data_IF_500849762204
#
_entry.id   IF_500849762204
#
_cell.length_a   1.000
_cell.length_b   1.000
_cell.length_c   1.000
_cell.angle_alpha   90.00
_cell.angle_beta   90.00
_cell.angle_gamma   90.00
#
_symmetry.space_group_name_H-M   'P 1'
#
loop_
_entity.id
_entity.type
_entity.pdbx_description
1 polymer ?
#
# COMPACT_ATOMS: atom_id res chain seq x y z
N UNK A 1 -34.77 29.60 -3.09
CA UNK A 1 -33.66 28.67 -3.38
C UNK A 1 -32.56 28.81 -2.54
N UNK A 2 -32.30 27.94 -2.00
CA UNK A 2 -31.23 27.99 -0.53
C UNK A 2 -29.95 27.88 -1.61
N UNK A 3 -29.13 28.01 -1.44
CA UNK A 3 -27.05 27.85 -2.02
C UNK A 3 -26.20 27.89 -1.34
N UNK A 4 -25.56 26.47 -0.30
CA UNK A 4 -24.43 27.18 -0.12
C UNK A 4 -23.12 26.86 -0.45
N UNK A 5 -21.87 27.81 -1.07
CA UNK A 5 -20.72 27.81 -1.37
C UNK A 5 -20.37 26.83 -0.62
N UNK A 6 -19.22 25.99 -1.30
CA UNK A 6 -18.11 25.23 -0.78
C UNK A 6 -16.74 25.96 -1.05
N UNK A 7 -15.77 26.77 -0.06
CA UNK A 7 -14.95 26.98 -0.81
C UNK A 7 -13.34 26.39 -0.72
N UNK A 8 -12.35 25.91 -1.88
CA UNK A 8 -11.65 25.38 -1.89
C UNK A 8 -10.59 25.13 -0.35
N UNK A 9 -10.72 23.94 -0.53
CA UNK A 9 -9.92 23.85 0.89
C UNK A 9 -7.87 23.86 0.68
N UNK A 10 -7.89 23.62 -0.51
CA UNK A 10 -6.07 23.84 -0.76
C UNK A 10 -6.04 24.73 -1.53
N UNK A 11 -4.97 25.73 -2.16
CA UNK A 11 -4.27 26.16 -3.41
C UNK A 11 -3.02 26.08 -3.18
N UNK A 12 -2.68 24.78 -4.76
CA UNK A 12 -1.65 24.54 -5.25
C UNK A 12 -0.90 25.35 -5.98
N UNK A 13 0.26 25.72 -5.87
CA UNK A 13 0.99 26.74 -6.86
C UNK A 13 2.56 25.89 -7.48
N UNK A 14 2.69 26.03 -8.90
CA UNK A 14 3.69 25.27 -9.38
C UNK A 14 4.25 26.40 -10.50
N UNK A 15 5.47 26.95 -10.00
CA UNK A 15 6.03 28.47 -10.73
C UNK A 15 4.68 29.26 -10.76
N UNK A 16 4.01 29.56 -12.12
CA UNK A 16 3.56 30.75 -11.92
C UNK A 16 2.15 29.97 -12.48
N UNK A 17 1.82 28.97 -12.44
CA UNK A 17 0.35 28.03 -12.21
C UNK A 17 0.11 28.20 -10.45
N UNK A 18 -1.54 28.41 -10.59
CA UNK A 18 -1.79 28.23 -9.41
C UNK A 18 -3.71 27.52 -9.68
N UNK A 19 -3.34 26.24 -8.45
CA UNK A 19 -4.77 25.80 -8.96
C UNK A 19 -5.38 25.39 -7.26
N UNK A 20 -7.15 25.41 -7.62
CA UNK A 20 -7.91 25.30 -6.29
C UNK A 20 -8.48 24.30 -6.09
N UNK A 21 -7.82 23.53 -5.28
CA UNK A 21 -8.20 21.98 -4.96
C UNK A 21 -9.51 22.35 -3.82
N UNK A 22 -10.59 21.52 -3.91
CA UNK A 22 -11.66 21.51 -3.50
C UNK A 22 -11.69 20.77 -2.02
N UNK A 23 -10.81 19.01 -1.82
CA UNK A 23 -11.24 18.53 -0.82
C UNK A 23 -9.96 17.36 -1.08
N UNK A 24 -9.75 16.90 -0.12
CA UNK A 24 -8.70 16.12 0.23
C UNK A 24 -8.34 14.71 -0.80
N UNK A 25 -9.36 14.46 -1.59
CA UNK A 25 -9.46 13.18 -2.27
C UNK A 25 -8.64 13.98 -3.65
N UNK A 26 -9.17 15.00 -4.14
CA UNK A 26 -8.82 16.26 -5.05
C UNK A 26 -7.72 15.79 -4.96
N UNK A 27 -6.78 16.23 -3.10
CA UNK A 27 -5.44 17.00 -3.51
C UNK A 27 -4.84 15.63 -3.62
N UNK A 28 -5.19 14.32 -2.94
CA UNK A 28 -4.42 13.26 -3.50
C UNK A 28 -3.85 12.73 -4.19
N UNK A 29 -4.92 12.74 -5.24
CA UNK A 29 -5.32 12.96 -6.96
C UNK A 29 -4.38 13.94 -7.46
N UNK A 30 -4.21 15.21 -6.95
CA UNK A 30 -3.31 15.55 -7.86
C UNK A 30 -1.44 15.16 -7.02
N UNK A 31 -1.80 15.00 -5.77
CA UNK A 31 -0.35 14.66 -5.81
C UNK A 31 0.33 13.31 -7.13
N UNK A 32 -0.62 12.06 -7.07
CA UNK A 32 -0.23 10.75 -7.59
C UNK A 32 0.03 11.49 -9.20
N UNK A 33 -0.96 12.76 -9.58
CA UNK A 33 -0.60 13.09 -11.27
C UNK A 33 0.36 13.85 -11.13
N UNK A 34 0.67 14.57 -10.15
CA UNK A 34 1.94 14.94 -10.76
C UNK A 34 3.28 14.52 -10.39
N UNK A 35 3.38 13.68 -9.26
CA UNK A 35 4.71 12.48 -9.25
C UNK A 35 4.63 11.18 -10.34
N UNK A 36 3.70 11.23 -11.04
CA UNK A 36 3.72 10.38 -12.18
C UNK A 36 4.33 11.06 -13.56
N UNK A 37 4.39 12.32 -13.78
CA UNK A 37 4.34 13.44 -14.92
C UNK A 37 6.24 12.75 -15.22
N UNK A 38 7.02 12.42 -14.26
CA UNK A 38 8.30 11.96 -14.58
C UNK A 38 8.92 11.11 -14.16
N UNK A 39 7.85 10.10 -13.76
CA UNK A 39 7.94 8.41 -13.38
C UNK A 39 7.95 7.29 -13.75
N UNK A 40 9.31 6.32 -13.67
CA UNK A 40 8.97 5.50 -14.47
C UNK A 40 9.75 4.19 -13.07
N UNK A 41 9.01 3.01 -13.34
CA UNK A 41 9.41 1.64 -12.33
C UNK A 41 9.63 0.75 -13.52
N UNK A 42 10.93 0.34 -13.37
CA UNK A 42 11.80 -0.60 -14.44
C UNK A 42 11.74 -1.55 -13.43
N UNK A 43 11.04 -2.71 -14.02
CA UNK A 43 10.92 -4.42 -12.94
C UNK A 43 12.06 -4.80 -13.04
N UNK A 44 12.41 -6.19 -12.21
CA UNK A 44 13.74 -7.42 -12.63
C UNK A 44 13.66 -7.64 -13.75
N UNK A 45 12.37 -8.06 -14.36
CA UNK A 45 12.27 -8.18 -15.82
C UNK A 45 12.72 -7.40 -16.92
N UNK A 46 13.00 -6.33 -16.74
CA UNK A 46 13.67 -4.90 -17.41
C UNK A 46 11.79 -4.72 -18.00
N UNK A 47 11.20 -4.82 -17.79
CA UNK A 47 9.84 -4.15 -18.11
C UNK A 47 9.99 -3.04 -17.71
N UNK A 48 9.67 -1.66 -18.56
CA UNK A 48 9.35 -0.03 -17.91
C UNK A 48 8.34 0.20 -17.84
N UNK A 49 7.44 0.26 -16.56
CA UNK A 49 6.43 0.90 -17.00
C UNK A 49 6.01 2.29 -16.52
N UNK A 50 5.52 3.47 -16.88
CA UNK A 50 5.00 4.83 -17.39
C UNK A 50 3.52 4.99 -17.35
N UNK A 51 3.37 6.30 -17.22
CA UNK A 51 2.13 6.92 -17.42
C UNK A 51 1.02 5.93 -16.91
N UNK A 52 -0.18 5.84 -17.42
CA UNK A 52 -1.32 4.83 -16.97
C UNK A 52 -0.75 3.66 -16.41
N UNK A 53 0.39 2.87 -17.04
CA UNK A 53 0.69 1.30 -16.48
C UNK A 53 0.87 1.77 -15.44
N UNK A 54 1.75 2.61 -15.33
CA UNK A 54 2.53 3.36 -13.50
C UNK A 54 1.25 3.45 -12.73
N UNK A 55 0.01 4.14 -13.69
CA UNK A 55 -1.01 4.70 -12.65
C UNK A 55 -1.62 3.60 -12.00
N UNK A 56 -2.04 2.60 -12.94
CA UNK A 56 -2.86 1.33 -12.66
C UNK A 56 -2.14 0.49 -11.36
N UNK A 57 -1.13 0.13 -11.49
CA UNK A 57 -0.34 0.14 -10.08
C UNK A 57 -0.31 0.67 -9.02
N UNK A 58 -0.28 1.95 -8.93
CA UNK A 58 -0.67 2.72 -7.85
C UNK A 58 -1.72 2.88 -7.47
N UNK A 59 -3.04 3.00 -8.57
CA UNK A 59 -4.30 2.25 -8.11
C UNK A 59 -4.78 1.26 -7.08
N UNK A 60 -4.08 -0.17 -7.46
CA UNK A 60 -4.03 -1.19 -6.90
C UNK A 60 -2.91 -1.14 -5.20
N UNK A 61 -2.07 -0.22 -5.15
CA UNK A 61 -1.46 0.07 -4.31
C UNK A 61 -2.24 0.64 -3.09
N UNK A 62 -3.11 2.07 -3.44
CA UNK A 62 -4.13 2.62 -2.84
C UNK A 62 -5.08 1.90 -2.86
N UNK A 63 -5.75 0.62 -3.14
CA UNK A 63 -6.53 -0.30 -2.34
C UNK A 63 -6.24 -0.89 -1.50
N UNK A 64 -4.79 -2.04 -1.76
CA UNK A 64 -4.60 -2.86 -0.65
C UNK A 64 -4.48 -1.72 0.51
N UNK A 65 -4.01 -0.15 0.37
CA UNK A 65 -3.74 0.54 1.60
C UNK A 65 -5.03 0.84 2.62
N UNK A 66 -6.68 0.53 1.53
CA UNK A 66 -7.06 0.98 1.85
C UNK A 66 -7.74 -0.42 2.80
N UNK A 67 -7.77 -1.43 2.11
CA UNK A 67 -7.98 -2.91 2.60
C UNK A 67 -6.85 -3.23 3.86
N UNK A 68 -5.84 -2.49 4.37
CA UNK A 68 -5.03 -2.86 5.51
C UNK A 68 -5.63 -1.78 6.40
N UNK A 69 -5.82 -0.44 6.19
CA UNK A 69 -6.31 0.53 7.10
C UNK A 69 -7.49 0.29 7.93
N UNK A 70 -8.55 -0.28 6.81
CA UNK A 70 -9.80 -0.91 7.60
C UNK A 70 -9.55 -2.23 8.83
N UNK A 71 -8.91 -2.51 8.64
CA UNK A 71 -8.83 -3.51 9.18
C UNK A 71 -9.07 -3.56 10.96
N UNK A 72 -9.31 -4.43 11.96
CA UNK A 72 -9.61 -4.19 12.98
C UNK A 72 -8.17 -4.14 13.96
N UNK A 73 -8.56 -2.76 14.97
CA UNK A 73 -6.74 -2.77 15.12
C UNK A 73 -6.51 -3.61 16.63
N UNK A 74 -7.54 -4.65 16.51
CA UNK A 74 -6.24 -5.82 17.14
C UNK A 74 -5.55 -6.85 16.62
N UNK A 75 -5.31 -6.67 14.97
CA UNK A 75 -4.58 -6.93 13.59
C UNK A 75 -3.54 -6.23 13.95
N UNK A 76 -2.28 -6.47 14.02
CA UNK A 76 -0.99 -5.55 13.58
C UNK A 76 -1.26 -5.49 12.12
N UNK A 77 -1.21 -4.08 11.59
CA UNK A 77 -1.41 -3.93 9.72
C UNK A 77 0.03 -4.55 9.02
N UNK A 78 1.34 -4.42 9.84
CA UNK A 78 2.47 -4.74 9.53
C UNK A 78 2.68 -6.11 8.98
N UNK A 79 2.06 -7.03 10.31
CA UNK A 79 2.06 -8.42 10.25
C UNK A 79 1.03 -9.00 8.65
N UNK A 80 -0.17 -8.61 8.57
CA UNK A 80 -1.22 -8.82 7.45
C UNK A 80 -0.44 -8.13 6.46
N UNK A 81 0.04 -7.36 6.25
CA UNK A 81 1.03 -6.51 4.96
C UNK A 81 1.85 -7.46 4.80
N UNK A 82 3.04 -8.12 5.62
CA UNK A 82 4.04 -9.26 5.13
C UNK A 82 3.17 -10.33 4.76
N UNK A 83 2.10 -10.92 5.31
CA UNK A 83 1.32 -12.13 5.29
C UNK A 83 1.09 -12.04 3.84
N UNK A 84 0.26 -10.88 3.25
CA UNK A 84 -0.59 -10.47 1.76
C UNK A 84 0.81 -10.48 0.69
N UNK A 85 2.42 -9.95 1.02
CA UNK A 85 3.00 -9.83 0.48
C UNK A 85 4.14 -11.33 0.58
N UNK A 86 4.28 -12.26 1.21
CA UNK A 86 3.94 -13.67 1.60
C UNK A 86 3.22 -14.49 0.32
N UNK A 87 2.30 -14.03 0.55
CA UNK A 87 0.85 -15.02 -0.60
C UNK A 87 0.29 -15.78 0.67
N UNK A 88 0.95 -15.07 2.00
CA UNK A 88 -0.03 -16.01 3.40
C UNK A 88 -1.24 -16.05 3.29
N UNK A 89 -2.10 -15.14 2.46
CA UNK A 89 -3.72 -14.94 2.39
C UNK A 89 -4.32 -15.94 1.32
N UNK A 90 -3.57 -17.01 0.58
CA UNK A 90 -3.71 -18.07 -0.22
C UNK A 90 -4.29 -19.12 0.79
N UNK A 91 -5.61 -19.62 0.60
CA UNK A 91 -6.16 -21.08 1.75
C UNK A 91 -5.50 -22.15 1.14
N UNK A 92 -4.70 -22.55 0.17
CA UNK A 92 -4.17 -23.74 -0.27
C UNK A 92 -2.98 -23.72 0.63
N UNK A 93 -2.30 -22.95 1.19
CA UNK A 93 -0.92 -22.69 2.17
C UNK A 93 -1.84 -23.46 3.53
N UNK A 94 -2.99 -23.52 4.10
CA UNK A 94 -3.23 -24.10 5.29
C UNK A 94 -4.23 -24.90 5.10
N UNK A 95 -4.01 -25.44 3.91
CA UNK A 95 -4.30 -27.13 3.40
C UNK A 95 -3.50 -28.39 3.88
N UNK A 96 -2.45 -27.92 4.13
CA UNK A 96 -0.99 -29.32 4.80
C UNK A 96 -0.22 -28.35 6.04
N UNK A 97 0.03 -28.73 7.22
CA UNK A 97 0.46 -28.37 8.16
C UNK A 97 2.06 -28.25 8.25
N UNK A 98 2.87 -28.61 7.32
CA UNK A 98 4.14 -28.28 7.28
C UNK A 98 4.40 -27.01 5.74
N UNK A 99 3.39 -27.09 5.11
CA UNK A 99 3.48 -25.34 4.40
C UNK A 99 2.83 -24.51 4.95
N UNK A 100 1.58 -24.48 5.95
CA UNK A 100 1.36 -23.47 6.83
C UNK A 100 2.20 -23.19 8.18
N UNK A 101 3.22 -24.28 8.46
CA UNK A 101 4.37 -23.56 9.07
C UNK A 101 5.33 -22.51 8.91
N UNK A 102 6.08 -23.49 7.21
CA UNK A 102 7.27 -22.61 6.34
C UNK A 102 6.43 -21.59 6.05
N UNK A 103 4.80 -21.45 5.72
CA UNK A 103 4.50 -19.93 5.55
C UNK A 103 5.10 -19.02 6.51
N UNK A 104 4.35 -19.36 7.79
CA UNK A 104 4.61 -18.76 9.05
C UNK A 104 5.87 -17.87 9.25
N UNK A 105 7.36 -18.85 8.89
CA UNK A 105 8.40 -18.68 9.03
C UNK A 105 8.71 -17.45 8.02
N UNK A 106 7.88 -17.86 6.93
CA UNK A 106 8.59 -17.09 5.66
C UNK A 106 7.63 -15.62 6.06
N UNK A 107 6.83 -15.49 6.17
CA UNK A 107 6.32 -13.90 7.25
C UNK A 107 6.96 -13.45 8.08
N UNK A 108 7.41 -14.38 8.76
CA UNK A 108 8.54 -13.68 10.37
C UNK A 108 9.62 -13.19 9.45
N UNK A 109 10.72 -14.13 8.68
CA UNK A 109 11.64 -13.35 8.30
C UNK A 109 11.38 -12.17 7.73
N UNK A 110 10.41 -12.02 7.09
CA UNK A 110 10.05 -10.80 5.76
C UNK A 110 9.70 -9.79 7.02
N UNK A 111 9.14 -10.27 8.18
CA UNK A 111 9.09 -9.01 9.29
C UNK A 111 10.48 -8.51 9.91
N UNK A 112 11.23 -9.12 9.77
CA UNK A 112 12.95 -9.12 10.38
C UNK A 112 13.28 -8.33 9.35
N UNK A 113 13.27 -8.45 8.13
CA UNK A 113 13.92 -7.44 6.86
C UNK A 113 13.39 -6.07 7.53
N UNK A 114 12.39 -5.25 8.01
CA UNK A 114 11.52 -4.27 7.82
C UNK A 114 12.20 -4.06 9.38
N UNK A 115 12.03 -4.68 10.16
CA UNK A 115 12.12 -4.05 11.34
C UNK A 115 14.06 -3.51 11.76
N UNK A 116 13.53 -2.67 12.62
CA UNK A 116 14.24 -2.22 13.38
C UNK A 116 15.38 -3.26 14.06
N UNK A 117 16.60 -2.98 13.99
CA UNK A 117 17.36 -4.08 14.92
C UNK A 117 16.80 -4.48 16.46
N UNK A 118 16.80 -3.43 17.69
CA UNK A 118 15.76 -3.75 18.08
C UNK A 118 14.63 -4.60 18.24
N UNK A 119 13.96 -4.70 17.23
CA UNK A 119 12.78 -4.79 17.25
C UNK A 119 12.51 -6.52 16.18
N UNK A 120 13.92 -7.14 16.02
CA UNK A 120 14.08 -8.52 15.10
C UNK A 120 13.33 -9.49 15.98
N UNK A 121 14.02 -10.71 15.11
CA UNK A 121 13.35 -12.08 16.01
C UNK A 121 12.62 -12.38 15.56
N UNK A 122 11.39 -11.65 15.33
CA UNK A 122 9.39 -12.30 14.74
C UNK A 122 9.61 -14.31 14.31
N UNK A 123 9.67 -14.67 15.19
CA UNK A 123 8.88 -15.89 15.31
C UNK A 123 7.29 -16.32 14.22
N UNK A 124 7.42 -17.20 13.76
CA UNK A 124 6.04 -17.60 12.98
C UNK A 124 5.58 -19.26 13.42
N UNK A 125 4.65 -19.25 13.95
CA UNK A 125 3.77 -20.71 13.84
C UNK A 125 2.59 -21.17 14.01
N UNK A 126 2.20 -22.28 13.26
CA UNK A 126 0.73 -22.22 13.40
C UNK A 126 0.23 -22.37 14.70
N UNK A 127 -0.88 -21.75 14.83
CA UNK A 127 -1.46 -21.79 16.52
C UNK A 127 -2.58 -23.39 15.95
N UNK A 128 -2.44 -24.46 16.09
CA UNK A 128 -3.53 -25.20 17.09
C UNK A 128 -4.31 -25.14 17.20
#
# INVERSE_FOLDING_TARGET
HLYIAQPPLYKVTRGKSSQYIKDESAFEEFLIASGLEEASLTLGSGEVRIGQDLRSAIDDALAVRQLINGLHTRYNRGVVEQAAIAGGLNPDVFSDLGRANAMAERVAKRLDIIAEDTERGWIGRMST
#
